data_IF_192629260201
#
_entry.id   IF_192629260201
#
_cell.length_a   1.000
_cell.length_b   1.000
_cell.length_c   1.000
_cell.angle_alpha   90.00
_cell.angle_beta   90.00
_cell.angle_gamma   90.00
#
_symmetry.space_group_name_H-M   'P 1'
#
loop_
_entity.id
_entity.type
_entity.pdbx_description
1 polymer ?
#
# COMPACT_ATOMS: atom_id res chain seq x y z
N UNK A 1 1.20 9.50 20.76
CA UNK A 1 0.94 9.02 19.55
C UNK A 1 -0.18 9.20 19.29
N UNK A 2 -1.44 9.65 18.52
CA UNK A 2 -2.48 9.36 17.86
C UNK A 2 -2.52 7.85 17.56
N UNK A 3 -3.47 7.12 17.82
CA UNK A 3 -3.49 5.69 17.19
C UNK A 3 -3.69 5.36 16.13
N UNK A 4 -2.91 4.89 15.03
CA UNK A 4 -3.55 5.31 13.23
C UNK A 4 -4.23 4.67 13.03
N UNK A 5 -5.00 3.34 13.60
CA UNK A 5 -6.45 3.12 13.59
C UNK A 5 -7.32 4.43 14.02
N UNK A 6 -7.37 4.94 14.85
CA UNK A 6 -8.31 5.99 15.04
C UNK A 6 -8.44 6.93 13.72
N UNK A 7 -7.23 7.23 13.29
CA UNK A 7 -7.20 8.32 12.38
C UNK A 7 -8.06 8.10 11.04
N UNK A 8 -7.40 6.88 10.75
CA UNK A 8 -7.94 6.23 9.52
C UNK A 8 -9.46 5.98 9.35
N UNK A 9 -9.88 5.64 10.52
CA UNK A 9 -11.48 5.40 10.90
C UNK A 9 -12.47 6.81 10.91
N UNK A 10 -11.60 8.05 11.52
CA UNK A 10 -11.90 9.02 11.36
C UNK A 10 -12.24 10.09 9.64
N UNK A 11 -11.19 9.53 8.93
CA UNK A 11 -11.01 9.43 7.66
C UNK A 11 -11.63 8.68 6.80
N UNK A 12 -12.02 8.03 6.91
CA UNK A 12 -12.56 6.85 5.66
C UNK A 12 -13.49 7.39 4.84
N UNK A 13 -14.69 7.99 5.26
CA UNK A 13 -15.89 8.16 4.63
C UNK A 13 -15.34 9.83 3.49
N UNK A 14 -14.26 9.97 4.29
CA UNK A 14 -13.91 11.76 3.59
C UNK A 14 -12.84 10.79 1.93
N UNK A 15 -11.57 10.21 2.97
CA UNK A 15 -10.94 9.48 1.93
C UNK A 15 -11.45 8.56 1.00
N UNK A 16 -13.01 7.99 0.55
CA UNK A 16 -13.34 7.46 -0.36
C UNK A 16 -13.84 8.38 -1.38
N UNK A 17 -14.11 9.19 -0.52
CA UNK A 17 -14.88 10.79 -1.70
C UNK A 17 -13.67 11.75 -2.24
N UNK A 18 -12.31 11.54 -1.76
CA UNK A 18 -11.50 12.52 -2.21
C UNK A 18 -10.79 11.66 -3.79
N UNK A 19 -10.99 12.86 -4.62
CA UNK A 19 -10.49 12.76 -5.68
C UNK A 19 -8.94 12.45 -5.89
N UNK A 20 -8.39 11.33 -6.66
CA UNK A 20 -7.44 10.61 -6.76
C UNK A 20 -6.08 12.18 -7.40
N UNK A 21 -5.07 12.55 -6.95
CA UNK A 21 -4.94 14.10 -7.31
C UNK A 21 -4.16 13.38 -8.76
N UNK A 22 -3.62 12.33 -9.21
CA UNK A 22 -2.60 12.29 -10.30
C UNK A 22 -3.48 10.74 -11.17
N UNK A 23 -4.32 10.92 -11.83
CA UNK A 23 -5.20 9.72 -12.55
C UNK A 23 -4.05 8.82 -13.48
N UNK A 24 -3.24 9.54 -14.17
CA UNK A 24 -2.54 8.98 -15.03
C UNK A 24 -1.34 8.59 -14.26
N UNK A 25 -0.86 8.63 -13.40
CA UNK A 25 0.28 7.65 -12.63
C UNK A 25 -0.76 6.50 -11.49
N UNK A 26 -2.04 7.08 -11.38
CA UNK A 26 -2.61 5.82 -10.85
C UNK A 26 -3.07 4.87 -11.71
N UNK A 27 -3.45 5.35 -13.03
CA UNK A 27 -3.82 4.17 -14.05
C UNK A 27 -2.65 3.63 -14.75
N UNK A 28 -1.66 4.62 -14.74
CA UNK A 28 -0.73 3.59 -15.18
C UNK A 28 0.19 2.66 -14.58
N UNK A 29 0.33 2.92 -12.91
CA UNK A 29 0.55 2.11 -12.05
C UNK A 29 -0.06 0.60 -11.67
N UNK A 30 -1.77 0.92 -11.43
CA UNK A 30 -2.76 -0.02 -11.78
C UNK A 30 -2.80 -0.96 -13.13
N UNK A 31 -2.58 -0.41 -14.52
CA UNK A 31 -2.22 -1.43 -15.72
C UNK A 31 -0.78 -2.34 -16.03
N UNK A 32 0.01 -1.55 -15.08
CA UNK A 32 1.62 -2.42 -14.85
C UNK A 32 0.72 -3.29 -13.58
N UNK A 33 0.47 -3.52 -12.84
CA UNK A 33 0.38 -4.21 -11.55
C UNK A 33 -0.84 -5.69 -12.33
N UNK A 34 -2.12 -4.79 -13.16
CA UNK A 34 -2.38 -6.17 -13.76
C UNK A 34 -2.23 -6.78 -14.82
N UNK A 35 -0.58 -6.12 -15.23
CA UNK A 35 -0.07 -7.01 -16.54
C UNK A 35 0.96 -8.13 -15.48
N UNK A 36 0.80 -8.18 -14.64
CA UNK A 36 1.95 -8.59 -13.50
C UNK A 36 0.45 -10.57 -13.06
N UNK A 37 -0.55 -10.25 -12.98
CA UNK A 37 -1.30 -10.83 -12.33
C UNK A 37 -2.12 -11.81 -13.43
N UNK A 38 -2.26 -13.56 -12.84
CA UNK A 38 -3.00 -14.51 -13.20
C UNK A 38 -4.41 -14.74 -12.60
N UNK A 39 -4.97 -15.20 -13.67
CA UNK A 39 -6.31 -15.53 -13.44
C UNK A 39 -6.75 -16.93 -11.89
N UNK A 40 -5.27 -17.21 -12.13
CA UNK A 40 -5.42 -18.49 -10.92
C UNK A 40 -4.71 -17.58 -9.49
N UNK A 41 -4.23 -16.54 -9.37
CA UNK A 41 -3.29 -15.74 -8.48
C UNK A 41 -4.29 -15.62 -6.98
N UNK A 42 -3.76 -16.02 -6.22
CA UNK A 42 -4.23 -15.87 -4.91
C UNK A 42 -3.49 -14.51 -4.43
N UNK A 43 -4.26 -13.44 -4.05
CA UNK A 43 -3.58 -12.12 -3.71
C UNK A 43 -3.84 -11.12 -2.39
N UNK A 44 -2.74 -10.90 -1.32
CA UNK A 44 -3.04 -9.91 -0.41
C UNK A 44 -2.96 -8.87 -0.97
N UNK A 45 -3.37 -7.67 -0.46
CA UNK A 45 -3.32 -6.46 -0.60
C UNK A 45 -3.21 -5.73 1.01
N UNK A 46 -2.25 -5.24 1.20
CA UNK A 46 -1.76 -5.09 2.72
C UNK A 46 -1.53 -3.15 2.61
N UNK A 47 -2.66 -2.53 3.58
CA UNK A 47 -3.37 -1.22 3.65
C UNK A 47 -4.11 -0.77 2.69
N UNK A 48 -5.24 -1.90 2.34
CA UNK A 48 -5.99 -1.03 1.05
C UNK A 48 -6.82 -0.13 1.32
N UNK A 49 -6.81 0.49 2.10
CA UNK A 49 -7.74 1.54 2.56
C UNK A 49 -9.20 1.24 2.00
N UNK A 50 -9.93 1.92 1.38
CA UNK A 50 -11.60 1.35 1.10
C UNK A 50 -11.62 0.33 -0.01
N UNK A 51 -10.25 -0.54 -0.60
CA UNK A 51 -10.54 -1.02 -1.65
C UNK A 51 -10.31 -1.04 -2.77
N UNK A 52 -10.38 0.17 -3.15
CA UNK A 52 -10.56 0.14 -4.80
C UNK A 52 -9.90 -0.20 -5.44
N UNK A 53 -8.38 -0.41 -5.18
CA UNK A 53 -7.34 -1.17 -6.56
C UNK A 53 -7.81 -2.78 -5.86
N UNK A 54 -8.03 -3.09 -5.17
CA UNK A 54 -8.25 -4.55 -5.22
C UNK A 54 -9.66 -5.04 -5.93
N UNK A 55 -10.85 -4.52 -5.74
CA UNK A 55 -12.06 -4.33 -6.15
C UNK A 55 -11.67 -4.23 -7.92
N UNK A 56 -11.05 -3.04 -8.33
CA UNK A 56 -10.10 -2.87 -9.76
C UNK A 56 -9.63 -3.71 -10.44
N UNK A 57 -8.77 -5.08 -9.76
CA UNK A 57 -7.98 -6.11 -9.93
C UNK A 57 -9.03 -7.13 -10.13
N UNK A 58 -9.93 -7.50 -9.22
CA UNK A 58 -10.42 -8.42 -9.07
C UNK A 58 -10.70 -9.82 -9.66
N UNK A 59 -11.40 -9.10 -10.97
CA UNK A 59 -11.74 -9.97 -12.44
C UNK A 59 -10.14 -10.98 -12.71
N UNK A 60 -9.31 -10.12 -12.81
CA UNK A 60 -7.72 -10.51 -13.14
C UNK A 60 -7.18 -11.97 -12.45
N UNK A 61 -7.87 -11.90 -11.18
CA UNK A 61 -7.24 -13.47 -10.42
C UNK A 61 -8.38 -14.13 -9.43
N UNK A 62 -7.93 -14.67 -9.12
CA UNK A 62 -8.63 -16.13 -8.61
C UNK A 62 -9.47 -15.56 -7.15
N UNK A 63 -9.08 -14.52 -6.09
CA UNK A 63 -9.20 -13.98 -5.15
C UNK A 63 -8.50 -13.04 -4.72
N UNK A 64 -8.72 -12.06 -3.76
CA UNK A 64 -8.10 -10.97 -3.21
C UNK A 64 -8.87 -10.98 -2.00
N UNK A 65 -7.26 -11.31 -0.94
CA UNK A 65 -7.49 -10.95 0.75
C UNK A 65 -7.10 -9.46 0.74
N UNK A 66 -8.08 -8.18 0.86
CA UNK A 66 -7.92 -6.64 1.36
C UNK A 66 -7.83 -6.89 2.83
N UNK A 67 -6.88 -6.56 3.15
CA UNK A 67 -6.41 -5.95 4.51
C UNK A 67 -6.29 -4.64 4.51
N UNK A 68 -6.50 -3.53 6.17
CA UNK A 68 -6.27 -2.63 6.70
C UNK A 68 -6.68 -2.39 8.24
N UNK A 69 -6.48 -1.54 8.85
CA UNK A 69 -6.14 -1.66 10.03
C UNK A 69 -7.21 -1.15 10.79
N UNK A 70 -7.85 -0.03 9.57
CA UNK A 70 -9.36 0.69 9.94
C UNK A 70 -10.17 -0.10 9.43
N UNK A 71 -11.37 -0.48 10.94
CA UNK A 71 -12.24 -1.19 10.78
C UNK A 71 -13.11 -0.30 9.77
N UNK A 72 -13.75 0.92 9.38
CA UNK A 72 -14.31 1.99 9.06
C UNK A 72 -13.74 2.13 7.45
N UNK A 73 -12.07 1.86 6.91
CA UNK A 73 -11.95 1.74 5.82
C UNK A 73 -12.29 0.03 5.30
N UNK A 74 -12.10 -0.67 6.03
CA UNK A 74 -12.68 -2.24 5.58
C UNK A 74 -14.17 -2.29 5.18
N UNK A 75 -15.25 -1.68 5.72
CA UNK A 75 -16.42 -1.18 6.15
C UNK A 75 -17.06 -0.66 4.71
N UNK A 76 -16.62 0.48 4.15
CA UNK A 76 -16.78 1.44 2.58
C UNK A 76 -16.14 -0.09 2.00
N UNK A 77 -14.93 -0.56 1.72
CA UNK A 77 -14.21 -1.26 0.64
C UNK A 77 -15.31 -2.69 0.56
N UNK A 78 -16.29 -3.32 1.96
CA UNK A 78 -17.02 -3.84 1.75
C UNK A 78 -18.39 -3.68 1.13
N UNK A 79 -19.01 -2.31 1.22
CA UNK A 79 -20.06 -1.81 1.12
C UNK A 79 -19.85 -1.50 -0.80
N UNK A 80 -18.58 -1.31 -1.34
CA UNK A 80 -18.51 -0.59 -2.54
C UNK A 80 -18.31 -2.82 -3.71
N UNK A 81 -18.03 -3.56 -2.53
CA UNK A 81 -17.59 -4.58 -3.23
C UNK A 81 -19.43 -5.21 -3.35
N UNK A 82 -19.95 -5.36 -2.78
CA UNK A 82 -21.55 -5.48 -2.50
C UNK A 82 -22.15 -4.41 -3.75
N UNK A 83 -22.52 -3.25 -3.58
CA UNK A 83 -22.72 -2.59 -5.18
C UNK A 83 -22.21 -3.02 -6.51
N UNK A 84 -20.98 -3.53 -6.27
CA UNK A 84 -20.43 -4.18 -7.64
C UNK A 84 -20.82 -5.28 -8.40
N UNK A 85 -21.25 -6.03 -6.55
CA UNK A 85 -21.45 -7.29 -7.24
C UNK A 85 -20.09 -8.69 -7.42
N UNK A 86 -19.14 -7.57 -6.30
CA UNK A 86 -17.78 -8.70 -6.65
C UNK A 86 -18.16 -9.27 -5.32
N UNK A 87 -17.62 -10.90 -5.69
CA UNK A 87 -17.92 -11.90 -4.70
C UNK A 87 -16.37 -12.49 -4.50
N UNK A 88 -15.21 -12.10 -5.26
CA UNK A 88 -14.06 -12.81 -4.99
C UNK A 88 -12.87 -11.66 -4.53
N UNK A 89 -13.30 -10.83 -3.70
CA UNK A 89 -12.49 -9.93 -2.29
C UNK A 89 -12.78 -9.89 -1.15
N UNK A 90 -12.27 -10.66 0.11
CA UNK A 90 -12.82 -10.48 1.00
C UNK A 90 -11.56 -9.53 2.09
N UNK A 91 -12.29 -9.18 2.92
CA UNK A 91 -11.87 -7.85 3.27
C UNK A 91 -11.79 -8.14 4.92
N UNK A 92 -10.57 -7.87 5.49
CA UNK A 92 -10.17 -8.07 6.79
C UNK A 92 -9.64 -6.59 7.58
N UNK A 93 -9.66 -6.63 8.93
CA UNK A 93 -9.47 -5.37 9.23
C UNK A 93 -8.27 -6.69 10.26
N UNK A 94 -6.80 -5.95 10.10
CA UNK A 94 -5.50 -6.15 10.23
C UNK A 94 -4.64 -5.17 10.62
N UNK A 95 -3.75 -5.33 11.40
CA UNK A 95 -2.35 -4.30 11.34
C UNK A 95 -1.56 -5.47 10.48
N UNK A 96 -0.55 -4.92 9.64
CA UNK A 96 0.56 -5.37 8.54
C UNK A 96 0.98 -6.56 9.52
N UNK A 97 1.45 -6.20 10.19
CA UNK A 97 2.15 -7.43 11.79
C UNK A 97 1.09 -8.31 12.60
N UNK A 98 -0.16 -8.33 11.79
CA UNK A 98 -1.11 -8.67 12.97
C UNK A 98 -1.15 -10.14 12.31
N UNK A 99 -1.58 -11.16 13.23
CA UNK A 99 -2.28 -12.13 12.98
C UNK A 99 -3.67 -12.72 12.37
N UNK A 100 -4.33 -11.82 12.41
CA UNK A 100 -5.75 -12.02 11.43
C UNK A 100 -5.87 -12.30 9.94
N UNK A 101 -4.31 -11.82 8.92
CA UNK A 101 -4.38 -12.25 8.04
C UNK A 101 -4.01 -14.08 7.72
N UNK A 102 -4.21 -14.37 7.09
CA UNK A 102 -3.92 -15.94 6.77
C UNK A 102 -2.72 -15.76 6.52
N UNK A 103 -1.91 -16.75 7.13
CA UNK A 103 -0.84 -17.06 6.68
C UNK A 103 -0.18 -17.59 4.98
N UNK A 104 -1.05 -17.42 4.41
CA UNK A 104 -0.65 -17.73 3.06
C UNK A 104 -0.76 -19.25 2.31
N UNK A 105 0.38 -19.81 1.50
CA UNK A 105 1.06 -18.72 0.32
C UNK A 105 0.36 -18.18 -0.65
N UNK A 106 0.50 -16.64 -0.68
CA UNK A 106 0.33 -15.87 -1.58
C UNK A 106 0.73 -16.05 -3.07
N UNK A 107 0.40 -15.71 -3.88
CA UNK A 107 1.02 -15.76 -5.47
C UNK A 107 1.83 -14.64 -5.76
N UNK A 108 0.79 -13.54 -5.43
CA UNK A 108 0.93 -11.97 -4.57
C UNK A 108 0.74 -11.03 -3.89
N UNK A 109 1.22 -10.37 -3.14
CA UNK A 109 1.58 -9.34 -2.12
C UNK A 109 1.87 -7.96 -2.87
N UNK A 110 0.48 -7.04 -2.93
CA UNK A 110 0.72 -5.52 -2.91
C UNK A 110 0.30 -4.80 -1.94
N UNK A 111 0.70 -3.77 -2.44
CA UNK A 111 0.74 -2.68 -0.92
C UNK A 111 1.59 -0.93 -1.73
N UNK A 112 0.35 -0.38 -1.76
CA UNK A 112 0.30 0.58 -2.37
C UNK A 112 -0.56 2.15 -1.33
N UNK A 113 0.96 3.14 -1.37
CA UNK A 113 0.91 4.20 -0.45
C UNK A 113 0.83 3.56 1.38
N UNK A 114 1.66 2.29 1.54
CA UNK A 114 1.55 2.23 3.04
C UNK A 114 2.83 2.11 3.87
N UNK A 115 4.09 1.83 2.31
CA UNK A 115 5.22 1.96 3.39
C UNK A 115 6.03 2.92 4.54
N UNK A 116 5.40 3.98 3.51
CA UNK A 116 5.10 5.48 4.50
C UNK A 116 4.87 5.91 5.51
N UNK A 117 3.70 4.64 6.39
CA UNK A 117 2.94 5.21 6.99
C UNK A 117 3.39 3.96 8.21
N UNK A 118 4.56 3.11 8.03
CA UNK A 118 4.84 2.10 9.11
C UNK A 118 5.88 2.81 9.93
N UNK A 119 5.85 2.01 11.38
CA UNK A 119 6.83 2.64 11.79
C UNK A 119 7.58 1.41 11.49
N UNK A 120 7.70 0.32 11.50
CA UNK A 120 8.83 -0.57 10.81
C UNK A 120 8.21 -1.28 9.79
N UNK A 121 8.97 -0.88 8.79
CA UNK A 121 8.68 -0.89 7.21
C UNK A 121 9.83 -2.34 7.06
N UNK A 122 10.99 -2.73 7.69
CA UNK A 122 11.24 -3.79 7.42
C UNK A 122 10.84 -4.81 7.98
N UNK A 123 10.54 -4.75 9.47
CA UNK A 123 9.40 -6.15 9.78
C UNK A 123 8.43 -6.56 8.74
N UNK A 124 7.65 -5.18 7.95
CA UNK A 124 6.79 -5.62 7.20
C UNK A 124 6.98 -6.09 5.92
N UNK A 125 8.09 -6.13 5.39
CA UNK A 125 8.63 -6.61 4.19
C UNK A 125 9.60 -7.60 4.61
N UNK A 126 9.59 -8.26 5.78
CA UNK A 126 10.17 -9.31 5.89
C UNK A 126 8.70 -10.49 6.20
N UNK A 127 7.52 -9.80 6.98
CA UNK A 127 6.49 -10.28 7.07
C UNK A 127 6.04 -10.99 5.74
N UNK A 128 6.15 -9.77 4.44
CA UNK A 128 5.70 -9.99 3.03
C UNK A 128 6.61 -11.29 2.62
N UNK A 129 7.78 -11.25 2.74
CA UNK A 129 8.16 -12.31 2.13
C UNK A 129 8.26 -13.66 2.83
N UNK A 130 7.25 -13.92 4.33
CA UNK A 130 7.28 -14.94 4.80
C UNK A 130 5.50 -15.64 4.35
N UNK A 131 4.82 -14.44 3.83
CA UNK A 131 3.72 -14.87 3.15
C UNK A 131 3.74 -14.87 1.81
N UNK A 132 4.87 -15.06 0.81
CA UNK A 132 5.04 -15.06 -0.66
C UNK A 132 4.92 -16.45 -0.63
N UNK A 133 4.95 -17.43 -1.96
CA UNK A 133 5.29 -18.41 -2.31
C UNK A 133 6.69 -17.80 -2.99
N UNK A 134 7.98 -19.18 -2.70
CA UNK A 134 8.94 -18.90 -3.94
C UNK A 134 8.56 -18.05 -5.61
N UNK A 135 9.28 -17.40 -5.60
CA UNK A 135 8.89 -16.88 -6.95
C UNK A 135 7.75 -16.05 -6.97
N UNK A 136 7.21 -16.07 -6.19
CA UNK A 136 5.93 -14.62 -5.35
C UNK A 136 5.78 -13.43 -5.81
N UNK A 137 5.12 -12.59 -6.22
CA UNK A 137 5.40 -11.23 -6.75
C UNK A 137 5.46 -10.25 -4.93
N UNK A 138 6.09 -8.91 -4.84
CA UNK A 138 5.86 -8.31 -4.25
C UNK A 138 5.57 -7.02 -4.83
N UNK A 139 4.57 -6.39 -5.11
CA UNK A 139 4.26 -5.37 -5.90
C UNK A 139 3.82 -3.98 -5.10
N UNK A 140 4.59 -3.00 -4.82
CA UNK A 140 4.28 -1.74 -3.87
C UNK A 140 4.23 -0.63 -4.35
N UNK A 141 3.90 0.32 -4.36
CA UNK A 141 4.31 2.30 -4.17
C UNK A 141 4.34 2.67 -3.01
N UNK A 142 5.48 3.70 -2.90
CA UNK A 142 5.20 4.10 -1.58
C UNK A 142 6.15 5.38 -1.88
N UNK A 143 5.50 6.60 -1.11
CA UNK A 143 5.83 8.35 -1.32
C UNK A 143 7.14 7.98 -0.81
N UNK A 144 8.29 8.77 -1.21
CA UNK A 144 9.89 9.05 -0.90
C UNK A 144 9.86 10.22 -1.03
N UNK A 145 11.29 10.47 -0.56
CA UNK A 145 11.41 11.43 -0.12
C UNK A 145 12.05 12.20 -1.95
N UNK A 146 11.70 13.02 -2.05
CA UNK A 146 12.72 13.58 -3.64
C UNK A 146 14.15 13.96 -2.84
N UNK A 147 15.10 13.29 -3.36
CA UNK A 147 16.70 13.50 -2.97
C UNK A 147 17.11 14.88 -2.30
N UNK A 148 18.76 15.20 -2.77
CA UNK A 148 18.80 16.70 -2.58
C UNK A 148 18.03 17.83 -3.77
N UNK A 149 17.32 18.42 -3.01
CA UNK A 149 16.71 19.45 -3.30
C UNK A 149 14.64 19.85 -3.30
N UNK A 150 14.64 19.13 -2.14
CA UNK A 150 13.15 19.26 -1.51
C UNK A 150 12.90 20.93 -1.74
N UNK A 151 11.79 20.87 -2.58
CA UNK A 151 10.77 22.16 -2.72
C UNK A 151 10.80 22.89 -0.88
N UNK A 152 10.97 24.19 -1.21
CA UNK A 152 10.91 25.29 0.04
C UNK A 152 9.38 24.77 0.48
N UNK A 153 8.10 24.36 -0.36
CA UNK A 153 6.89 24.67 0.48
C UNK A 153 7.36 23.08 1.35
N UNK A 154 7.86 21.66 0.60
CA UNK A 154 7.74 20.84 1.20
C UNK A 154 8.33 20.82 2.62
N UNK A 155 9.68 21.51 2.39
CA UNK A 155 10.25 21.38 3.45
C UNK A 155 9.55 22.31 4.74
N UNK A 156 9.10 23.12 4.71
CA UNK A 156 8.16 24.05 5.57
C UNK A 156 6.58 22.65 5.99
N UNK A 157 6.10 21.70 4.84
CA UNK A 157 4.89 20.88 5.82
C UNK A 157 5.87 19.94 6.63
N UNK A 158 6.97 19.69 6.08
CA UNK A 158 7.87 18.71 7.25
C UNK A 158 8.25 19.07 8.15
N UNK A 159 8.49 20.60 8.41
CA UNK A 159 8.39 21.28 10.00
C UNK A 159 7.41 21.60 10.56
N UNK A 160 5.62 21.52 9.66
CA UNK A 160 4.69 21.48 10.21
C UNK A 160 4.22 19.99 10.72
N UNK A 161 4.69 19.36 10.34
CA UNK A 161 4.15 18.01 10.31
C UNK A 161 3.94 17.26 11.97
N UNK A 162 4.81 17.09 13.13
CA UNK A 162 4.81 17.16 14.31
C UNK A 162 3.86 17.65 14.63
N UNK A 163 3.87 18.78 14.59
CA UNK A 163 2.12 19.33 15.12
C UNK A 163 1.33 19.32 14.52
N UNK A 164 1.09 18.85 13.38
CA UNK A 164 -0.21 18.01 13.02
C UNK A 164 -0.51 16.99 13.57
N UNK A 165 0.43 16.21 13.39
CA UNK A 165 0.15 15.15 13.82
C UNK A 165 -0.34 14.62 15.56
N UNK A 166 0.42 15.90 16.67
CA UNK A 166 -0.13 16.15 18.30
C UNK A 166 -1.37 16.17 17.72
N UNK A 167 -1.97 17.36 16.81
CA UNK A 167 -3.20 17.70 17.08
C UNK A 167 -4.20 16.79 16.29
N UNK A 168 -3.69 15.55 15.88
CA UNK A 168 -4.28 14.27 15.17
C UNK A 168 -5.00 14.96 13.91
N UNK A 169 -3.87 15.84 13.02
CA UNK A 169 -4.67 16.17 11.43
C UNK A 169 -3.61 15.45 10.62
N UNK A 170 -2.75 14.38 11.44
CA UNK A 170 -1.91 14.26 10.10
C UNK A 170 -1.59 12.80 10.80
N UNK A 171 -1.28 11.94 9.92
CA UNK A 171 -0.93 10.59 10.58
C UNK A 171 0.18 10.36 10.90
N UNK A 172 1.37 9.45 11.17
CA UNK A 172 2.93 9.42 11.35
C UNK A 172 3.11 8.90 9.66
N UNK A 173 3.95 9.75 9.54
CA UNK A 173 4.65 9.22 8.04
C UNK A 173 6.41 9.11 8.03
N UNK A 174 7.03 7.93 8.22
CA UNK A 174 8.35 7.44 7.74
C UNK A 174 8.63 7.94 6.27
N UNK A 175 9.29 8.66 6.04
CA UNK A 175 9.98 9.24 4.77
C UNK A 175 11.28 8.65 4.13
N UNK A 176 11.21 7.28 3.81
CA UNK A 176 12.73 6.68 2.78
C UNK A 176 12.88 7.40 1.92
N UNK A 177 14.23 7.82 1.22
CA UNK A 177 14.93 7.78 0.26
C UNK A 177 14.61 6.52 -0.39
N UNK A 178 14.74 6.75 -2.09
CA UNK A 178 14.53 5.51 -3.12
C UNK A 178 15.43 4.31 -2.74
N UNK A 179 16.72 4.50 -2.24
CA UNK A 179 17.68 3.94 -2.12
C UNK A 179 17.50 3.31 -1.03
N UNK A 180 17.12 3.49 -0.47
CA UNK A 180 17.13 2.76 1.02
C UNK A 180 15.72 1.97 1.08
N UNK A 181 14.68 2.22 0.42
CA UNK A 181 13.22 1.51 -0.02
C UNK A 181 13.81 0.29 -0.75
N UNK A 182 14.35 0.30 -2.12
CA UNK A 182 15.05 -0.69 -2.44
C UNK A 182 16.41 -1.83 -1.94
N UNK A 183 16.92 -1.06 -1.01
CA UNK A 183 17.98 -1.68 -0.44
C UNK A 183 17.39 -2.82 1.11
N UNK A 184 15.82 -2.13 1.70
CA UNK A 184 15.02 -2.47 2.16
C UNK A 184 14.68 -3.63 1.61
N UNK A 185 13.83 -3.64 0.78
CA UNK A 185 13.26 -4.62 -0.39
C UNK A 185 14.29 -5.81 -0.71
N UNK A 186 15.34 -5.56 -1.28
CA UNK A 186 16.26 -6.27 -1.94
C UNK A 186 17.09 -7.19 -0.57
N UNK A 187 17.22 -6.57 0.50
CA UNK A 187 17.71 -7.06 1.86
C UNK A 187 16.86 -8.41 2.07
N UNK A 188 15.53 -8.40 2.18
CA UNK A 188 14.41 -9.39 2.62
C UNK A 188 14.60 -10.41 1.97
N UNK A 189 15.81 -10.88 0.46
CA UNK A 189 15.38 -12.10 -0.51
C UNK A 189 14.83 -11.22 -1.37
N UNK A 190 14.58 -10.84 -1.99
CA UNK A 190 13.62 -10.32 -3.34
C UNK A 190 14.82 -9.51 -4.41
N UNK A 191 14.41 -10.04 -5.82
CA UNK A 191 14.95 -9.18 -7.02
C UNK A 191 14.33 -8.39 -7.59
N UNK A 192 14.54 -7.20 -7.45
CA UNK A 192 14.14 -5.96 -8.10
C UNK A 192 13.58 -6.18 -9.72
N UNK A 193 12.41 -6.54 -10.72
CA UNK A 193 12.04 -6.88 -11.41
C UNK A 193 11.58 -5.59 -12.21
N UNK A 194 11.04 -4.31 -11.61
CA UNK A 194 10.83 -2.89 -12.00
C UNK A 194 10.69 -2.35 -11.35
N UNK A 195 10.95 -1.02 -11.61
CA UNK A 195 10.86 0.27 -10.86
C UNK A 195 10.59 1.53 -11.62
N UNK A 196 10.18 2.21 -10.69
CA UNK A 196 9.70 3.52 -11.28
C UNK A 196 9.03 4.80 -10.53
N UNK A 197 9.08 5.86 -10.91
CA UNK A 197 8.56 6.94 -10.16
C UNK A 197 7.29 7.48 -10.65
N UNK A 198 5.99 6.96 -10.01
CA UNK A 198 4.37 7.64 -10.80
C UNK A 198 3.87 7.94 -9.45
N UNK A 199 3.75 9.51 -8.97
CA UNK A 199 4.15 10.77 -9.87
C UNK A 199 6.11 10.49 -9.97
N UNK A 200 6.38 11.25 -10.79
CA UNK A 200 7.75 11.44 -10.23
C UNK A 200 8.47 12.06 -9.72
N UNK A 201 7.32 13.71 -9.29
CA UNK A 201 7.79 14.75 -7.74
C UNK A 201 6.62 15.25 -7.52
N UNK A 202 6.30 14.28 -5.99
CA UNK A 202 7.50 13.90 -5.66
C UNK A 202 7.10 12.88 -5.58
N UNK A 203 8.43 11.80 -5.89
CA UNK A 203 8.56 10.82 -6.53
C UNK A 203 7.94 9.65 -5.37
N UNK A 204 6.85 8.70 -5.94
CA UNK A 204 6.08 7.84 -5.48
C UNK A 204 6.65 6.57 -6.12
N UNK A 205 7.61 5.87 -5.46
CA UNK A 205 8.13 4.51 -5.83
C UNK A 205 7.54 3.72 -6.07
N UNK A 206 7.23 2.87 -7.84
CA UNK A 206 6.83 1.66 -7.78
C UNK A 206 7.37 1.21 -8.23
N UNK A 207 7.69 -0.34 -7.57
CA UNK A 207 8.31 -1.75 -7.80
C UNK A 207 7.42 -2.78 -7.61
N UNK A 208 7.98 -3.71 -8.93
CA UNK A 208 7.86 -5.20 -8.75
C UNK A 208 9.22 -6.13 -8.52
N UNK A 209 8.79 -6.80 -7.41
CA UNK A 209 9.92 -7.64 -7.13
C UNK A 209 9.70 -8.86 -6.83
N UNK A 210 10.72 -10.08 -7.31
CA UNK A 210 10.18 -11.46 -6.84
C UNK A 210 10.89 -11.71 -5.44
N UNK A 211 10.35 -12.49 -4.79
CA UNK A 211 10.42 -13.50 -4.29
C UNK A 211 11.76 -14.85 -4.55
N UNK A 212 13.08 -14.22 -4.35
CA UNK A 212 14.11 -15.30 -4.55
C UNK A 212 13.67 -16.85 -3.70
#
# INVERSE_FOLDING_TARGET
MQDAALFWDQTARKYAQSPIRDMDAYTYTLNRTRSYLKPSDKVLELGCGTGSTALLLAENVAHITASDLSGNMIKVGMEKAADQDITNVSFVQSDVLGGAIDEGPYDVVMAFNLFHLLEDPEAATRRVAGLLKPGGLFISKTVCTPGAGLPMKFRIMLLALPLMQWLGKAPYVNFMDIEALEAMISGQGFEIMEAGNYPAAPPSRYIVARKL
#
